data_IF_372286053641
#
_entry.id   IF_372286053641
#
_cell.length_a   1.000
_cell.length_b   1.000
_cell.length_c   1.000
_cell.angle_alpha   90.00
_cell.angle_beta   90.00
_cell.angle_gamma   90.00
#
_symmetry.space_group_name_H-M   'P 1'
#
loop_
_entity.id
_entity.type
_entity.pdbx_description
1 polymer ?
#
# COMPACT_ATOMS: atom_id res chain seq x y z
N UNK A 1 -14.87 -3.03 -4.99
CA UNK A 1 -14.07 -2.18 -6.11
C UNK A 1 -14.50 -0.83 -6.41
N UNK A 2 -16.18 -0.35 -6.63
CA UNK A 2 -16.75 0.73 -6.61
C UNK A 2 -16.41 1.74 -5.72
N UNK A 3 -16.07 1.34 -4.39
CA UNK A 3 -15.23 2.55 -3.60
C UNK A 3 -14.09 2.92 -3.72
N UNK A 4 -13.08 1.87 -4.22
CA UNK A 4 -11.79 2.17 -4.76
C UNK A 4 -11.60 3.64 -6.14
N UNK A 5 -12.79 3.20 -6.92
CA UNK A 5 -12.78 4.00 -8.52
C UNK A 5 -13.11 5.14 -7.94
N UNK A 6 -14.16 5.35 -6.96
CA UNK A 6 -14.45 6.67 -6.32
C UNK A 6 -13.44 7.70 -5.99
N UNK A 7 -12.57 7.26 -5.37
CA UNK A 7 -11.28 7.84 -4.94
C UNK A 7 -10.09 7.58 -5.81
N UNK A 8 -10.08 7.66 -6.98
CA UNK A 8 -9.15 7.67 -8.22
C UNK A 8 -9.93 7.95 -9.57
N UNK A 9 -11.08 8.78 -9.24
CA UNK A 9 -11.93 9.42 -10.54
C UNK A 9 -12.07 8.31 -11.26
N UNK A 10 -12.80 7.02 -10.99
CA UNK A 10 -13.15 6.42 -12.23
C UNK A 10 -11.97 5.63 -13.04
N UNK A 11 -10.51 5.58 -13.01
CA UNK A 11 -9.68 5.28 -13.79
C UNK A 11 -8.88 3.72 -12.52
N UNK A 12 -8.93 2.86 -13.89
CA UNK A 12 -8.59 1.59 -13.21
C UNK A 12 -7.05 1.74 -13.24
N UNK A 13 -6.30 2.42 -14.68
CA UNK A 13 -5.30 2.39 -14.19
C UNK A 13 -4.29 3.30 -13.26
N UNK A 14 -4.93 4.60 -12.98
CA UNK A 14 -4.41 5.31 -11.68
C UNK A 14 -4.41 4.23 -10.43
N UNK A 15 -5.81 3.73 -10.11
CA UNK A 15 -6.06 2.91 -8.85
C UNK A 15 -5.24 1.66 -8.72
N UNK A 16 -4.43 0.74 -10.02
CA UNK A 16 -3.36 0.38 -9.95
C UNK A 16 -2.00 0.25 -9.68
N UNK A 17 -1.92 2.14 -10.39
CA UNK A 17 -0.70 2.50 -10.02
C UNK A 17 -0.49 2.96 -8.33
N UNK A 18 -1.31 3.84 -8.10
CA UNK A 18 -1.51 3.80 -6.74
C UNK A 18 -1.17 2.73 -5.66
N UNK A 19 -2.34 1.80 -6.23
CA UNK A 19 -2.26 0.67 -5.04
C UNK A 19 -0.42 -0.11 -4.67
N UNK A 20 0.09 -0.09 -6.38
CA UNK A 20 1.14 -0.68 -6.35
C UNK A 20 1.87 -0.01 -5.76
N UNK A 21 2.54 1.10 -5.58
CA UNK A 21 3.16 2.21 -5.41
C UNK A 21 2.94 2.35 -3.82
N UNK A 22 1.38 2.57 -3.31
CA UNK A 22 1.52 2.39 -1.65
C UNK A 22 2.21 0.90 -0.88
N UNK A 23 1.47 -0.18 -2.11
CA UNK A 23 2.04 -1.47 -1.38
C UNK A 23 3.28 -1.85 -1.57
N UNK A 24 4.38 -1.17 -2.23
CA UNK A 24 5.50 -0.96 -1.85
C UNK A 24 6.14 -0.84 -1.37
N UNK A 25 5.23 0.56 -0.65
CA UNK A 25 6.11 1.15 0.87
C UNK A 25 5.91 0.45 2.23
N UNK A 26 4.16 -0.05 1.79
CA UNK A 26 3.97 -0.91 3.05
C UNK A 26 4.85 -2.07 3.14
N UNK A 27 5.25 -2.51 2.08
CA UNK A 27 6.22 -4.21 2.01
C UNK A 27 7.40 -3.55 2.80
N UNK A 28 8.69 -2.45 1.98
CA UNK A 28 9.28 -1.45 2.80
C UNK A 28 9.34 -1.36 4.57
N UNK A 29 8.32 -1.08 4.69
CA UNK A 29 7.85 -1.04 6.64
C UNK A 29 8.04 -2.37 7.00
N UNK A 30 6.77 -3.13 6.70
CA UNK A 30 7.47 -4.34 6.80
C UNK A 30 7.65 -5.56 7.00
N UNK A 31 8.93 -5.35 6.08
CA UNK A 31 10.27 -6.38 5.84
C UNK A 31 11.14 -5.33 6.95
N UNK A 32 11.16 -4.37 6.88
CA UNK A 32 12.18 -3.73 8.16
C UNK A 32 11.95 -3.80 9.37
N UNK A 33 9.75 -4.04 10.00
CA UNK A 33 9.75 -4.43 11.40
C UNK A 33 10.08 -6.06 11.59
N UNK A 34 10.18 -7.00 10.17
CA UNK A 34 9.96 -8.04 10.72
C UNK A 34 12.08 -8.13 10.88
N UNK A 35 12.59 -7.45 10.39
CA UNK A 35 14.34 -7.43 10.01
C UNK A 35 14.19 -6.85 11.54
N UNK A 36 13.79 -6.55 12.27
CA UNK A 36 14.10 -6.20 14.03
C UNK A 36 13.60 -6.84 14.88
N UNK A 37 12.15 -7.72 14.66
CA UNK A 37 11.80 -8.76 15.34
C UNK A 37 12.20 -10.21 15.26
N UNK A 38 13.13 -10.30 14.31
CA UNK A 38 14.56 -11.39 14.07
C UNK A 38 15.63 -10.61 15.02
N UNK A 39 16.00 -9.43 14.72
CA UNK A 39 17.12 -9.77 15.81
C UNK A 39 16.94 -9.20 17.11
N UNK A 40 15.66 -9.15 17.40
CA UNK A 40 15.35 -9.25 19.03
C UNK A 40 14.30 -10.60 19.42
N UNK A 41 14.69 -11.59 18.26
CA UNK A 41 14.04 -13.22 18.65
C UNK A 41 12.67 -12.78 19.57
N UNK A 42 12.13 -11.71 19.08
CA UNK A 42 10.73 -11.59 19.19
C UNK A 42 9.79 -12.60 18.11
N UNK A 43 9.12 -13.97 18.64
CA UNK A 43 8.06 -15.07 18.11
C UNK A 43 7.11 -14.16 17.60
N UNK A 44 6.13 -13.40 18.96
CA UNK A 44 5.09 -12.86 18.88
C UNK A 44 4.91 -12.10 17.44
N UNK A 45 5.82 -11.03 17.42
CA UNK A 45 5.63 -10.39 16.66
C UNK A 45 6.04 -10.53 15.06
N UNK A 46 7.23 -11.40 15.17
CA UNK A 46 6.88 -12.24 13.57
C UNK A 46 6.12 -12.96 12.97
N UNK A 47 5.37 -13.56 14.00
CA UNK A 47 3.57 -13.76 13.94
C UNK A 47 2.70 -12.96 13.52
N UNK A 48 2.59 -11.61 14.00
CA UNK A 48 1.42 -11.13 13.86
C UNK A 48 2.06 -10.23 11.94
N UNK A 49 3.33 -10.06 11.81
CA UNK A 49 3.09 -9.77 10.18
C UNK A 49 3.02 -10.90 9.77
N UNK A 50 3.11 -12.23 9.72
CA UNK A 50 2.50 -13.07 8.89
C UNK A 50 1.36 -13.23 8.47
N UNK A 51 0.85 -12.90 7.72
CA UNK A 51 -0.42 -12.85 6.57
C UNK A 51 -1.28 -11.57 6.54
N UNK A 52 -0.71 -10.24 6.38
CA UNK A 52 -0.94 -8.71 5.99
C UNK A 52 -0.51 -8.81 4.69
N UNK A 53 -1.42 -8.80 3.31
CA UNK A 53 -0.99 -8.51 2.53
C UNK A 53 -0.91 -7.13 2.37
N UNK A 54 0.46 -6.66 1.55
CA UNK A 54 0.61 -5.06 1.78
C UNK A 54 -0.41 -4.62 0.76
N UNK A 55 -0.45 -5.34 -0.72
CA UNK A 55 -1.68 -4.65 -1.32
C UNK A 55 -3.11 -4.92 -0.96
N UNK A 56 -3.67 -5.57 0.01
CA UNK A 56 -4.65 -5.01 0.70
C UNK A 56 -4.43 -4.00 1.89
N UNK A 57 -3.81 -4.00 2.36
CA UNK A 57 -3.73 -2.92 3.67
C UNK A 57 -3.53 -1.67 2.65
N UNK A 58 -2.54 -1.24 1.06
CA UNK A 58 -3.07 -0.20 0.12
C UNK A 58 -4.46 0.12 -0.24
N UNK A 59 -5.23 -1.10 -0.26
CA UNK A 59 -6.50 -1.24 -0.74
C UNK A 59 -7.68 -0.06 0.30
N UNK A 60 -7.11 -1.09 1.66
CA UNK A 60 -7.53 -0.44 2.43
C UNK A 60 -7.90 0.91 2.64
N UNK A 61 -6.61 1.97 2.78
CA UNK A 61 -5.92 2.77 3.07
C UNK A 61 -6.33 3.65 2.21
N UNK A 62 -7.00 3.24 0.75
CA UNK A 62 -7.18 3.77 0.11
C UNK A 62 -8.44 4.18 0.03
N UNK A 63 -9.31 3.24 0.51
CA UNK A 63 -10.76 3.51 0.88
C UNK A 63 -11.08 4.10 1.53
N UNK A 64 -10.39 4.24 2.93
CA UNK A 64 -10.47 5.20 3.72
C UNK A 64 -9.68 6.67 3.39
N UNK A 65 -9.47 6.88 2.40
CA UNK A 65 -8.93 8.09 2.17
C UNK A 65 -7.71 8.40 3.14
N UNK A 66 -7.24 7.95 2.94
CA UNK A 66 -5.70 7.95 3.73
C UNK A 66 -4.64 8.01 2.70
N UNK A 67 -4.72 7.80 1.73
CA UNK A 67 -3.41 7.89 0.10
C UNK A 67 -4.66 9.00 -0.83
N UNK A 68 -3.30 10.14 -1.05
CA UNK A 68 -3.69 11.15 -2.12
C UNK A 68 -2.71 10.87 -3.11
N UNK A 69 -2.56 11.50 -4.54
CA UNK A 69 -1.83 11.55 -5.49
C UNK A 69 -2.05 12.68 -6.31
N UNK A 70 -0.38 13.07 -6.73
CA UNK A 70 -0.36 14.28 -6.95
C UNK A 70 -0.56 13.89 -8.88
N UNK A 71 -1.81 14.91 -9.26
CA UNK A 71 -2.48 14.47 -10.89
C UNK A 71 -1.27 15.01 -11.85
N UNK A 72 -0.92 16.11 -11.28
CA UNK A 72 0.12 16.68 -12.36
C UNK A 72 1.26 15.63 -12.60
N UNK A 73 1.69 15.20 -11.73
CA UNK A 73 2.89 14.16 -11.54
C UNK A 73 2.24 12.77 -12.36
N UNK A 74 0.83 12.57 -12.07
CA UNK A 74 0.82 10.99 -12.71
C UNK A 74 0.39 11.03 -14.26
N UNK A 75 0.13 12.36 -14.64
CA UNK A 75 -0.37 12.69 -16.51
C UNK A 75 0.79 12.94 -16.85
N UNK A 76 1.91 13.36 -15.77
CA UNK A 76 3.33 13.64 -16.42
C UNK A 76 4.10 12.04 -17.46
N UNK A 77 3.89 11.52 -16.41
CA UNK A 77 4.47 10.07 -16.28
C UNK A 77 3.63 9.10 -17.53
N UNK A 78 3.02 9.47 -17.98
CA UNK A 78 2.21 8.83 -19.00
C UNK A 78 2.63 9.54 -20.86
N UNK A 79 3.25 10.80 -20.80
CA UNK A 79 3.66 11.57 -21.86
C UNK A 79 4.93 10.75 -22.36
#
# INVERSE_FOLDING_TARGET
IDKLLDKTEEDKYLLCALSSKRSRDINDMMRGQRDRAVALQSVSEIAEFAGRKPLSLAMEEIARGEVSYDKAAFEADEA
#
